data_IF_878565391603
#
_entry.id   IF_878565391603
#
_cell.length_a   1.000
_cell.length_b   1.000
_cell.length_c   1.000
_cell.angle_alpha   90.00
_cell.angle_beta   90.00
_cell.angle_gamma   90.00
#
_symmetry.space_group_name_H-M   'P 1'
#
loop_
_entity.id
_entity.type
_entity.pdbx_description
1 polymer ?
#
# COMPACT_ATOMS: atom_id res chain seq x y z
N UNK A 1 3.60 -26.27 -29.60
CA UNK A 1 3.27 -25.51 -29.29
C UNK A 1 4.69 -24.65 -28.44
N UNK A 2 5.86 -23.77 -28.70
CA UNK A 2 6.69 -23.15 -27.85
C UNK A 2 6.02 -22.42 -26.86
N UNK A 3 6.12 -23.25 -25.46
CA UNK A 3 6.28 -22.37 -23.89
C UNK A 3 7.04 -21.07 -24.22
N UNK A 4 7.50 -19.87 -24.94
CA UNK A 4 8.53 -18.76 -24.76
C UNK A 4 7.74 -18.40 -23.28
N UNK A 5 9.09 -19.34 -22.35
CA UNK A 5 9.44 -18.32 -21.36
C UNK A 5 9.70 -16.80 -21.58
N UNK A 6 8.98 -15.97 -20.82
CA UNK A 6 9.75 -14.76 -20.99
C UNK A 6 10.66 -14.26 -20.06
N UNK A 7 11.80 -13.78 -20.50
CA UNK A 7 12.71 -13.39 -19.53
C UNK A 7 12.56 -12.09 -18.71
N UNK A 8 11.01 -12.21 -18.49
CA UNK A 8 10.68 -11.36 -17.51
C UNK A 8 9.70 -11.77 -16.45
N UNK A 9 9.96 -11.04 -15.86
CA UNK A 9 8.66 -11.31 -14.30
C UNK A 9 8.00 -9.76 -14.10
N UNK A 10 6.48 -10.42 -14.19
CA UNK A 10 5.65 -8.98 -14.16
C UNK A 10 5.09 -8.69 -13.14
N UNK A 11 5.18 -7.57 -12.38
CA UNK A 11 4.98 -7.55 -10.97
C UNK A 11 3.57 -6.28 -10.69
N UNK A 12 2.65 -6.45 -10.57
CA UNK A 12 1.51 -5.64 -9.96
C UNK A 12 1.57 -5.18 -8.52
N UNK A 13 1.69 -4.14 -8.27
CA UNK A 13 2.31 -3.64 -6.59
C UNK A 13 1.30 -2.35 -6.07
N UNK A 14 0.89 -2.06 -5.04
CA UNK A 14 0.17 -1.10 -4.52
C UNK A 14 1.22 0.29 -3.76
N UNK A 15 0.57 1.00 -4.11
CA UNK A 15 1.69 2.35 -3.79
C UNK A 15 2.36 1.92 -2.05
N UNK A 16 1.38 1.05 -1.02
CA UNK A 16 2.12 1.24 -0.11
C UNK A 16 3.15 -0.34 0.40
N UNK A 17 3.19 -0.58 -0.62
CA UNK A 17 4.01 -2.08 -0.89
C UNK A 17 5.79 -1.55 -1.74
N UNK A 18 5.35 -0.57 -2.55
CA UNK A 18 5.77 -0.04 -3.77
C UNK A 18 7.92 0.11 -3.38
N UNK A 19 8.17 0.84 -2.26
CA UNK A 19 8.95 1.28 -1.77
C UNK A 19 10.26 0.33 -1.60
N UNK A 20 9.16 -0.99 -0.37
CA UNK A 20 9.84 -2.10 0.15
C UNK A 20 10.43 -3.18 -1.16
N UNK A 21 9.46 -3.20 -2.23
CA UNK A 21 9.89 -4.23 -3.36
C UNK A 21 10.62 -3.46 -4.45
N UNK A 22 10.64 -2.35 -4.37
CA UNK A 22 11.68 -1.60 -5.33
C UNK A 22 13.11 -1.45 -4.43
N UNK A 23 13.07 -1.83 -3.07
CA UNK A 23 14.52 -2.25 -2.56
C UNK A 23 14.75 -3.49 -2.93
N UNK A 24 14.06 -4.59 -2.92
CA UNK A 24 14.15 -6.08 -2.82
C UNK A 24 14.56 -6.46 -4.45
N UNK A 25 14.22 -5.66 -5.63
CA UNK A 25 14.48 -6.16 -7.13
C UNK A 25 15.86 -6.75 -7.40
N UNK A 26 16.81 -6.13 -6.83
CA UNK A 26 18.24 -6.93 -7.18
C UNK A 26 18.46 -7.96 -6.91
N UNK A 27 17.45 -8.24 -5.07
CA UNK A 27 17.45 -9.61 -4.45
C UNK A 27 16.95 -10.61 -5.51
N UNK A 28 15.58 -10.25 -5.74
CA UNK A 28 14.79 -11.35 -6.41
C UNK A 28 15.13 -11.65 -8.16
N UNK A 29 16.24 -10.59 -8.73
CA UNK A 29 16.04 -10.65 -9.71
C UNK A 29 17.55 -11.97 -9.84
N UNK A 30 18.66 -11.84 -8.62
CA UNK A 30 19.08 -12.88 -8.17
C UNK A 30 18.97 -14.30 -8.33
N UNK A 31 17.29 -13.99 -7.21
CA UNK A 31 17.19 -15.54 -7.56
C UNK A 31 16.09 -16.55 -7.66
N UNK A 32 15.93 -15.16 -9.04
CA UNK A 32 14.69 -16.27 -10.35
C UNK A 32 15.78 -16.11 -11.63
N UNK A 33 16.60 -15.14 -11.28
CA UNK A 33 17.50 -15.21 -12.37
C UNK A 33 16.94 -14.77 -14.16
N UNK A 34 15.79 -13.80 -13.88
CA UNK A 34 15.21 -13.02 -14.55
C UNK A 34 14.91 -11.73 -14.30
N UNK A 35 14.37 -10.66 -14.93
CA UNK A 35 14.36 -9.20 -15.20
C UNK A 35 13.07 -8.99 -14.22
N UNK A 36 12.80 -7.98 -13.66
CA UNK A 36 11.75 -7.68 -12.86
C UNK A 36 11.36 -6.60 -13.64
N UNK A 37 9.66 -6.35 -14.36
CA UNK A 37 9.16 -5.21 -14.82
C UNK A 37 7.98 -5.04 -13.48
N UNK A 38 7.94 -3.89 -13.35
CA UNK A 38 6.88 -3.10 -12.64
C UNK A 38 5.62 -2.41 -13.54
N UNK A 39 4.62 -3.20 -13.53
CA UNK A 39 3.67 -2.55 -14.16
C UNK A 39 2.43 -1.85 -13.71
N UNK A 40 2.39 -1.80 -12.37
CA UNK A 40 1.21 -1.08 -11.89
C UNK A 40 1.74 -0.46 -10.20
N UNK A 41 1.27 0.54 -10.03
CA UNK A 41 1.35 1.21 -8.82
C UNK A 41 0.34 1.55 -8.10
N UNK A 42 -0.69 1.58 -8.73
CA UNK A 42 -2.30 2.04 -8.68
C UNK A 42 -3.89 1.35 -8.18
N UNK A 43 -4.53 1.34 -7.04
CA UNK A 43 -4.73 0.35 -6.19
C UNK A 43 -6.70 1.10 -6.99
N UNK A 44 -6.78 2.04 -7.23
CA UNK A 44 -7.84 2.92 -7.59
C UNK A 44 -8.53 2.19 -8.26
N UNK A 45 -10.04 3.06 -9.00
CA UNK A 45 -11.09 2.57 -9.84
C UNK A 45 -10.77 3.16 -11.27
N UNK A 46 -9.59 3.87 -11.70
CA UNK A 46 -9.26 4.38 -13.00
C UNK A 46 -9.00 3.30 -13.95
N UNK A 47 -8.95 3.16 -15.03
CA UNK A 47 -8.52 2.38 -16.28
C UNK A 47 -7.29 1.85 -16.25
N UNK A 48 -6.43 2.13 -16.16
CA UNK A 48 -4.87 1.75 -15.11
C UNK A 48 -5.08 1.21 -14.06
N UNK A 49 -6.07 1.31 -13.37
CA UNK A 49 -5.60 0.66 -11.93
C UNK A 49 -5.62 -1.05 -12.07
N UNK A 50 -4.93 -1.67 -10.56
CA UNK A 50 -4.50 -3.04 -10.65
C UNK A 50 -5.97 -4.13 -11.16
N UNK A 51 -6.42 -3.27 -10.07
CA UNK A 51 -8.14 -4.59 -10.60
C UNK A 51 -8.79 -4.32 -11.94
N UNK A 52 -8.86 -3.12 -12.96
CA UNK A 52 -8.92 -3.19 -14.21
C UNK A 52 -8.13 -3.75 -14.86
N UNK A 53 -6.74 -3.43 -14.61
CA UNK A 53 -5.70 -4.42 -15.59
C UNK A 53 -5.76 -6.14 -15.86
N UNK A 54 -6.12 -6.33 -14.32
CA UNK A 54 -6.67 -7.69 -13.90
C UNK A 54 -7.27 -8.66 -14.66
N UNK A 55 -8.91 -7.61 -14.81
CA UNK A 55 -9.81 -7.71 -15.25
C UNK A 55 -9.77 -7.58 -16.54
N UNK A 56 -8.90 -7.20 -17.42
CA UNK A 56 -8.77 -7.52 -18.75
C UNK A 56 -7.46 -8.29 -19.38
N UNK A 57 -7.38 -9.15 -18.48
CA UNK A 57 -5.74 -10.35 -19.31
C UNK A 57 -4.92 -9.37 -19.08
N UNK A 58 -4.11 -8.39 -18.54
CA UNK A 58 -3.10 -8.06 -18.57
C UNK A 58 -2.28 -8.54 -18.11
N UNK A 59 -0.76 -9.17 -19.12
CA UNK A 59 0.35 -10.06 -18.44
C UNK A 59 0.82 -9.91 -16.97
N UNK A 60 0.69 -10.41 -16.34
CA UNK A 60 1.01 -10.32 -14.82
C UNK A 60 1.60 -11.87 -14.11
N UNK A 61 2.66 -11.54 -13.35
CA UNK A 61 2.82 -12.60 -12.61
C UNK A 61 2.94 -12.96 -11.36
N UNK A 62 2.84 -11.85 -10.38
CA UNK A 62 3.15 -11.30 -8.99
C UNK A 62 1.93 -10.27 -8.83
N UNK A 63 0.80 -10.25 -8.04
CA UNK A 63 0.22 -9.26 -7.42
C UNK A 63 0.46 -8.51 -5.81
N UNK A 64 0.73 -7.52 -5.42
CA UNK A 64 0.90 -7.19 -4.33
C UNK A 64 0.30 -5.60 -4.18
N UNK A 65 -1.16 -6.51 -2.76
CA UNK A 65 -1.65 -5.52 -2.82
C UNK A 65 -3.01 -5.31 -1.32
N UNK A 66 -3.72 -4.67 -0.98
CA UNK A 66 -4.19 -4.63 0.30
C UNK A 66 -4.84 -6.40 0.13
N UNK A 67 -4.73 -7.46 1.82
CA UNK A 67 -5.41 -8.38 1.95
C UNK A 67 -6.97 -8.58 1.30
N UNK A 68 -7.54 -7.77 1.91
CA UNK A 68 -9.01 -7.75 1.01
C UNK A 68 -9.60 -7.88 -0.24
N UNK A 69 -8.21 -6.71 -0.84
CA UNK A 69 -8.65 -6.84 -2.77
C UNK A 69 -8.08 -7.98 -3.12
N UNK A 70 -6.69 -8.83 -2.44
CA UNK A 70 -6.30 -10.02 -2.95
C UNK A 70 -7.07 -10.98 -3.27
N UNK A 71 -8.09 -11.14 -1.36
CA UNK A 71 -8.75 -12.45 -1.37
C UNK A 71 -10.06 -12.10 -2.63
N UNK A 72 -10.29 -11.02 -2.76
CA UNK A 72 -11.29 -10.88 -3.57
C UNK A 72 -11.34 -11.15 -5.12
N UNK A 73 -9.55 -11.14 -5.50
CA UNK A 73 -8.95 -11.19 -6.55
C UNK A 73 -9.10 -13.00 -6.31
N UNK A 74 -8.81 -13.65 -5.79
CA UNK A 74 -8.70 -15.23 -5.48
C UNK A 74 -10.15 -15.77 -5.51
N UNK A 75 -10.99 -15.32 -5.04
CA UNK A 75 -12.68 -15.56 -5.28
C UNK A 75 -12.74 -15.03 -6.70
N UNK A 76 -12.29 -14.19 -7.51
CA UNK A 76 -12.77 -14.16 -8.83
C UNK A 76 -12.01 -14.58 -10.30
N UNK A 77 -11.05 -15.99 -9.18
CA UNK A 77 -10.10 -16.51 -10.24
C UNK A 77 -9.06 -16.48 -10.73
N UNK A 78 -8.47 -15.03 -10.56
CA UNK A 78 -7.31 -14.07 -11.00
C UNK A 78 -6.24 -14.40 -10.18
N UNK A 79 -6.19 -15.04 -8.99
CA UNK A 79 -5.29 -15.09 -8.31
C UNK A 79 -5.12 -16.63 -7.48
N UNK A 80 -4.09 -17.19 -7.74
CA UNK A 80 -3.92 -18.62 -7.48
C UNK A 80 -3.84 -18.77 -5.72
N UNK A 81 -5.22 -18.88 -5.46
CA UNK A 81 -5.51 -19.39 -3.89
C UNK A 81 -4.69 -19.81 -2.92
N UNK A 82 -3.36 -20.89 -3.34
CA UNK A 82 -2.19 -21.47 -2.61
C UNK A 82 -1.22 -20.71 -2.82
N UNK A 83 -1.24 -19.67 -2.98
CA UNK A 83 -0.10 -18.67 -3.01
C UNK A 83 -0.08 -17.44 -2.48
N UNK A 84 -1.95 -17.42 -1.63
CA UNK A 84 -2.08 -16.17 -0.59
C UNK A 84 -0.32 -16.18 0.37
N UNK A 85 -0.10 -14.80 0.46
CA UNK A 85 0.94 -14.66 1.17
C UNK A 85 0.83 -13.25 2.03
N UNK A 86 0.10 -13.27 3.46
CA UNK A 86 0.80 -11.91 4.06
C UNK A 86 1.72 -11.45 4.49
N UNK A 87 2.23 -10.13 3.74
CA UNK A 87 3.71 -9.68 3.69
C UNK A 87 3.89 -8.78 5.04
N UNK A 88 3.42 -7.56 5.26
CA UNK A 88 3.56 -6.30 6.18
C UNK A 88 2.06 -5.95 6.68
N UNK A 89 2.23 -5.28 7.58
CA UNK A 89 1.04 -4.32 8.61
C UNK A 89 1.53 -2.97 8.00
N UNK A 90 0.82 -2.17 7.76
CA UNK A 90 0.37 -0.63 7.23
C UNK A 90 -0.23 -0.08 8.37
N UNK A 91 -0.12 1.27 8.88
CA UNK A 91 -0.67 2.11 9.64
C UNK A 91 -0.79 3.49 8.47
N UNK A 92 -1.82 3.93 8.79
CA UNK A 92 -2.38 5.18 8.16
C UNK A 92 -1.53 6.56 8.88
N UNK A 93 -1.26 7.30 8.21
CA UNK A 93 -0.14 8.64 8.93
C UNK A 93 -0.99 9.74 8.39
N UNK A 94 -0.68 11.00 8.84
CA UNK A 94 -0.76 12.27 8.56
C UNK A 94 0.45 12.94 7.97
N UNK A 95 0.21 14.18 7.56
CA UNK A 95 1.42 14.41 6.68
C UNK A 95 1.26 16.29 6.55
N UNK A 96 2.13 17.10 6.50
CA UNK A 96 2.29 18.35 6.53
C UNK A 96 3.18 18.83 5.74
N UNK A 97 3.06 20.06 4.96
CA UNK A 97 3.96 20.04 3.73
C UNK A 97 5.43 20.71 5.01
N UNK A 98 6.76 20.85 4.60
CA UNK A 98 7.75 20.81 5.22
C UNK A 98 7.69 22.58 5.77
N UNK A 99 8.01 22.70 7.11
CA UNK A 99 8.26 23.83 7.58
C UNK A 99 7.44 24.34 8.08
N UNK A 100 5.67 23.85 7.34
CA UNK A 100 4.43 24.18 8.33
C UNK A 100 4.21 23.65 10.03
N UNK A 101 3.49 24.40 10.20
CA UNK A 101 3.43 23.92 11.87
C UNK A 101 3.00 22.41 12.47
N UNK A 102 3.23 21.95 13.05
CA UNK A 102 2.83 20.21 12.75
C UNK A 102 1.75 20.09 14.01
N UNK A 103 0.75 19.64 13.44
CA UNK A 103 -0.67 19.53 14.24
C UNK A 103 0.12 17.99 15.74
N UNK A 104 -1.00 17.88 16.97
CA UNK A 104 -0.77 17.35 17.71
C UNK A 104 -1.63 16.45 17.32
N UNK A 105 -1.13 14.64 17.16
CA UNK A 105 -2.36 13.65 16.83
C UNK A 105 -1.89 12.55 18.38
N UNK A 106 -1.80 12.88 19.03
CA UNK A 106 -1.16 11.80 20.36
C UNK A 106 -2.75 11.32 20.92
N UNK A 107 -3.63 12.12 20.88
CA UNK A 107 -4.78 11.83 21.36
C UNK A 107 -6.22 12.09 20.31
N UNK A 108 -7.36 10.98 20.45
CA UNK A 108 -8.63 11.17 19.35
C UNK A 108 -9.10 12.46 19.65
N UNK A 109 -8.89 13.58 20.48
CA UNK A 109 -9.42 14.63 20.96
C UNK A 109 -8.64 15.92 20.11
N UNK A 110 -7.24 15.43 20.12
CA UNK A 110 -6.13 16.48 19.50
C UNK A 110 -6.23 16.14 17.59
N UNK A 111 -6.30 14.55 17.52
CA UNK A 111 -6.68 14.46 16.14
C UNK A 111 -7.59 15.10 15.59
N UNK A 112 -9.11 15.16 16.37
CA UNK A 112 -10.49 16.12 16.21
C UNK A 112 -10.35 17.07 15.97
N UNK A 113 -9.53 17.37 16.58
CA UNK A 113 -9.69 19.18 16.70
C UNK A 113 -9.10 19.18 15.12
N UNK A 114 -7.64 18.41 15.09
CA UNK A 114 -6.52 19.23 14.05
C UNK A 114 -7.68 18.75 12.94
N UNK A 115 -8.77 18.14 12.14
CA UNK A 115 -9.52 17.69 11.62
C UNK A 115 -10.06 19.11 11.58
N UNK A 116 -11.10 19.27 12.73
CA UNK A 116 -12.12 20.55 12.64
C UNK A 116 -10.93 21.79 12.03
N UNK A 117 -10.20 22.04 12.49
CA UNK A 117 -9.40 22.95 12.08
C UNK A 117 -8.67 23.56 10.96
N UNK A 118 -8.05 21.91 10.07
CA UNK A 118 -7.35 22.03 8.61
C UNK A 118 -8.35 22.95 7.71
N UNK A 119 -8.02 23.71 6.91
CA UNK A 119 -9.10 24.52 5.79
C UNK A 119 -8.87 23.43 4.49
N UNK A 120 -8.12 22.28 4.58
CA UNK A 120 -8.63 21.27 3.55
C UNK A 120 -7.74 20.06 4.17
N UNK A 121 -8.34 18.81 3.15
CA UNK A 121 -7.40 17.70 3.50
C UNK A 121 -7.82 16.53 2.57
N UNK A 122 -6.71 16.65 2.31
CA UNK A 122 -6.41 15.24 1.39
C UNK A 122 -6.26 14.02 1.55
N UNK A 123 -6.60 13.17 0.65
CA UNK A 123 -6.70 11.44 0.76
C UNK A 123 -6.46 11.03 -0.56
N UNK A 124 -6.20 9.36 -0.57
CA UNK A 124 -6.18 9.15 -1.72
C UNK A 124 -7.32 7.95 -1.97
N UNK A 125 -7.73 7.55 -3.46
CA UNK A 125 -8.91 6.80 -3.27
C UNK A 125 -8.39 5.07 -3.05
N UNK A 126 -7.91 5.14 -1.72
CA UNK A 126 -7.34 3.55 -1.47
C UNK A 126 -7.87 3.65 -0.20
N UNK A 127 -7.44 2.45 0.39
CA UNK A 127 -7.88 1.91 1.93
C UNK A 127 -7.93 2.84 3.07
N UNK A 128 -6.88 3.91 2.86
CA UNK A 128 -6.91 5.11 3.50
C UNK A 128 -7.72 6.28 3.96
N UNK A 129 -7.92 6.89 2.39
CA UNK A 129 -8.86 7.57 2.36
C UNK A 129 -10.56 6.87 2.59
N UNK A 130 -10.48 5.84 2.00
CA UNK A 130 -12.12 5.26 2.37
C UNK A 130 -12.36 5.28 3.66
N UNK A 131 -11.19 4.68 4.66
CA UNK A 131 -11.28 5.19 5.87
C UNK A 131 -11.64 5.91 6.93
N UNK A 132 -10.98 7.03 6.20
CA UNK A 132 -11.12 8.68 6.58
C UNK A 132 -12.32 9.14 6.23
N UNK A 133 -12.87 9.00 5.07
CA UNK A 133 -14.02 9.81 4.85
C UNK A 133 -15.59 8.80 5.33
N UNK A 134 -15.61 7.41 4.92
CA UNK A 134 -16.45 6.84 5.69
C UNK A 134 -16.66 6.34 6.73
N UNK A 135 -15.46 6.07 7.57
CA UNK A 135 -15.87 5.34 8.95
C UNK A 135 -15.26 6.88 10.14
N UNK A 136 -13.99 7.05 9.87
CA UNK A 136 -13.22 7.49 10.98
C UNK A 136 -14.15 9.18 11.39
N UNK A 137 -14.42 10.29 10.40
CA UNK A 137 -15.03 11.08 10.35
C UNK A 137 -16.26 10.78 11.56
N UNK A 138 -17.09 9.99 10.97
CA UNK A 138 -18.33 9.10 11.22
C UNK A 138 -18.20 9.13 12.96
N UNK A 139 -17.12 8.24 13.34
CA UNK A 139 -16.84 8.18 14.69
C UNK A 139 -16.39 8.72 15.41
N UNK A 140 -15.62 10.23 15.04
CA UNK A 140 -15.67 11.33 15.57
C UNK A 140 -16.66 12.16 15.80
N UNK A 141 -18.54 11.48 14.81
CA UNK A 141 -18.98 12.98 15.16
C UNK A 141 -18.83 14.47 14.55
N UNK A 142 -17.90 14.28 13.34
CA UNK A 142 -16.96 15.15 12.96
C UNK A 142 -17.71 15.72 11.11
N UNK A 143 -18.24 14.32 10.88
CA UNK A 143 -18.63 14.17 9.60
C UNK A 143 -19.05 15.41 8.38
N UNK A 144 -19.89 15.63 8.68
CA UNK A 144 -20.68 17.73 7.84
C UNK A 144 -19.42 18.70 7.73
N UNK A 145 -18.68 18.60 9.07
CA UNK A 145 -17.90 19.86 9.22
C UNK A 145 -16.38 19.39 8.30
N UNK A 146 -15.89 18.08 8.20
CA UNK A 146 -14.71 17.54 7.58
C UNK A 146 -15.07 17.54 6.63
N UNK A 147 -15.73 16.40 5.52
CA UNK A 147 -16.19 15.93 4.21
C UNK A 147 -15.87 17.12 2.77
N UNK A 148 -16.48 18.20 3.90
CA UNK A 148 -16.76 19.39 2.92
C UNK A 148 -15.44 20.34 2.59
N UNK A 149 -14.52 19.99 3.46
CA UNK A 149 -12.87 19.98 2.71
C UNK A 149 -11.65 19.29 2.64
N UNK A 150 -12.15 17.62 2.38
CA UNK A 150 -11.62 17.15 1.40
C UNK A 150 -11.59 16.83 0.29
N UNK A 151 -10.75 16.63 -0.33
CA UNK A 151 -10.02 16.26 -1.45
C UNK A 151 -10.01 15.00 -1.67
N UNK A 152 -10.24 14.43 -2.73
CA UNK A 152 -9.99 13.29 -3.19
C UNK A 152 -9.16 13.17 -4.24
N UNK A 153 -7.38 12.71 -3.95
CA UNK A 153 -6.20 12.72 -5.06
C UNK A 153 -6.30 11.98 -6.11
N UNK A 154 -6.60 12.25 -7.18
CA UNK A 154 -6.51 11.60 -8.62
C UNK A 154 -5.64 10.58 -9.08
N UNK A 155 -5.94 9.50 -9.92
CA UNK A 155 -5.44 8.49 -10.40
C UNK A 155 -3.61 9.09 -11.22
N UNK A 156 -2.96 8.17 -10.28
CA UNK A 156 -1.41 8.82 -10.76
C UNK A 156 -0.89 10.04 -9.89
N UNK A 157 -1.00 10.16 -9.04
CA UNK A 157 -0.81 11.70 -7.77
C UNK A 157 -0.72 10.79 -6.50
N UNK A 158 0.25 11.66 -5.54
CA UNK A 158 0.27 10.80 -4.59
C UNK A 158 0.05 12.31 -3.28
N UNK A 159 -0.66 11.60 -2.63
CA UNK A 159 -1.21 12.57 -1.28
C UNK A 159 0.01 13.65 -1.00
N UNK A 160 1.10 12.68 -0.57
CA UNK A 160 1.71 13.52 -0.46
C UNK A 160 3.12 14.84 -1.34
N UNK A 161 2.80 14.51 -2.33
CA UNK A 161 3.11 15.05 -3.80
C UNK A 161 2.13 16.77 -3.94
N UNK A 162 1.18 16.44 -3.43
CA UNK A 162 -0.11 17.38 -2.83
C UNK A 162 0.25 18.09 -1.73
N UNK A 163 0.34 17.52 -1.47
CA UNK A 163 0.67 18.45 0.60
C UNK A 163 2.73 19.15 0.40
N UNK A 164 3.53 18.22 -0.57
CA UNK A 164 4.44 19.14 -0.77
C UNK A 164 4.19 20.90 -1.48
N UNK A 165 3.41 20.36 -2.40
CA UNK A 165 3.19 21.82 -3.33
C UNK A 165 2.36 22.94 -2.62
N UNK A 166 1.61 22.23 -1.42
CA UNK A 166 0.23 23.14 -0.52
C UNK A 166 -0.41 23.01 -1.35
N UNK A 167 -0.95 22.41 -2.26
CA UNK A 167 -2.73 22.71 -2.66
C UNK A 167 -3.09 21.67 -1.41
N UNK A 168 -3.05 21.35 -0.38
CA UNK A 168 -3.93 20.94 0.78
C UNK A 168 -2.89 21.18 1.83
N UNK A 169 -3.66 21.63 2.76
CA UNK A 169 -2.75 21.53 4.18
C UNK A 169 -2.24 20.32 4.94
N UNK A 170 -3.29 19.38 5.11
CA UNK A 170 -3.02 17.96 5.97
C UNK A 170 -3.40 16.92 4.68
N UNK A 171 -2.77 15.44 4.74
CA UNK A 171 -3.09 14.70 4.45
C UNK A 171 -2.48 13.24 4.85
N UNK A 172 -3.28 12.59 4.14
CA UNK A 172 -4.01 11.25 5.19
C UNK A 172 -3.75 9.87 3.74
N UNK A 173 -2.54 9.09 4.02
CA UNK A 173 -2.30 7.81 3.34
C UNK A 173 -1.45 7.12 4.24
N UNK A 174 -1.25 5.99 3.84
CA UNK A 174 -0.73 5.03 4.59
C UNK A 174 0.76 5.57 4.70
N UNK A 175 1.54 5.02 6.19
CA UNK A 175 3.06 5.77 6.29
C UNK A 175 3.83 5.95 5.17
N UNK A 176 4.07 4.19 4.57
CA UNK A 176 5.15 3.84 3.84
C UNK A 176 4.59 4.91 2.57
N UNK A 177 3.75 5.27 2.26
CA UNK A 177 3.52 6.14 0.87
C UNK A 177 4.09 7.44 1.34
N UNK A 178 3.60 8.03 2.46
CA UNK A 178 4.24 9.26 2.85
C UNK A 178 5.79 9.57 3.18
N UNK A 179 6.40 8.78 3.63
CA UNK A 179 8.17 8.48 3.93
C UNK A 179 8.57 8.96 2.80
N UNK A 180 8.91 8.75 1.82
CA UNK A 180 9.27 8.61 0.40
C UNK A 180 9.57 10.24 0.17
N UNK A 181 8.43 10.34 0.38
CA UNK A 181 7.98 11.88 -0.86
C UNK A 181 8.69 13.33 0.04
N UNK A 182 9.64 13.51 -0.89
CA UNK A 182 10.09 15.05 -0.56
C UNK A 182 9.12 16.25 -0.24
N UNK A 183 9.55 17.07 0.96
CA UNK A 183 9.00 18.52 0.61
C UNK A 183 8.02 18.24 2.02
N UNK A 184 7.29 17.22 2.07
CA UNK A 184 6.71 16.85 3.59
C UNK A 184 7.13 16.57 4.81
N UNK A 185 6.63 16.64 5.66
CA UNK A 185 6.96 16.36 7.44
C UNK A 185 6.32 15.74 7.94
N UNK A 186 6.67 15.68 9.38
CA UNK A 186 5.61 15.50 9.97
C UNK A 186 4.72 14.45 10.01
N UNK A 187 5.23 12.97 9.54
CA UNK A 187 4.57 11.90 8.96
C UNK A 187 4.40 10.88 10.41
N UNK A 188 3.47 11.35 10.84
CA UNK A 188 2.73 10.58 12.17
C UNK A 188 1.57 9.73 11.78
N UNK A 189 1.71 8.98 12.90
CA UNK A 189 0.47 7.73 12.97
C UNK A 189 -0.79 8.22 13.88
N UNK A 190 -2.00 7.93 13.29
CA UNK A 190 -3.14 7.95 14.18
C UNK A 190 -3.06 7.29 15.31
N UNK A 191 -3.74 8.04 16.13
CA UNK A 191 -3.76 7.39 17.93
C UNK A 191 -4.40 6.16 17.67
N UNK A 192 -3.66 4.91 18.36
CA UNK A 192 -3.96 3.68 18.71
C UNK A 192 -5.77 3.67 18.24
N UNK A 193 -6.23 4.19 19.17
CA UNK A 193 -7.55 4.00 19.33
C UNK A 193 -8.73 4.12 17.95
N UNK A 194 -8.39 4.61 17.09
CA UNK A 194 -8.96 5.41 15.72
C UNK A 194 -8.09 4.82 14.45
N UNK A 195 -6.81 3.99 14.83
CA UNK A 195 -5.95 3.60 13.88
C UNK A 195 -6.31 2.34 13.45
N UNK A 196 -6.54 2.20 11.93
CA UNK A 196 -6.89 1.10 11.16
C UNK A 196 -5.48 0.85 10.16
N UNK A 197 -5.40 -0.35 11.09
CA UNK A 197 -3.81 -1.47 10.27
C UNK A 197 -4.30 -2.06 8.81
N UNK A 198 -4.20 -1.68 7.77
CA UNK A 198 -4.43 -2.64 6.43
C UNK A 198 -3.11 -3.92 6.67
N UNK A 199 -3.47 -4.81 6.15
CA UNK A 199 -2.62 -5.98 5.88
C UNK A 199 -2.49 -5.76 4.10
N UNK A 200 -1.28 -6.26 3.66
CA UNK A 200 -0.48 -5.87 2.16
C UNK A 200 -0.20 -7.57 2.10
N UNK A 201 -0.67 -8.32 1.25
CA UNK A 201 -0.46 -9.53 0.83
C UNK A 201 0.05 -9.66 -0.33
N UNK A 202 0.82 -10.63 -1.51
CA UNK A 202 1.22 -11.19 -2.24
C UNK A 202 0.29 -12.42 -2.79
N UNK A 203 0.38 -12.54 -4.46
CA UNK A 203 -0.18 -13.63 -4.68
C UNK A 203 0.41 -13.80 -5.86
N UNK A 204 0.14 -15.29 -6.78
CA UNK A 204 0.78 -15.54 -7.96
C UNK A 204 -0.81 -15.62 -9.18
N UNK A 205 -0.40 -14.90 -10.07
CA UNK A 205 -1.44 -14.77 -10.79
C UNK A 205 -1.91 -16.04 -11.57
N UNK A 206 -2.71 -16.14 -12.05
CA UNK A 206 -3.06 -17.39 -12.36
C UNK A 206 -3.24 -17.39 -13.90
N UNK A 207 -3.27 -16.52 -14.15
CA UNK A 207 -2.78 -15.88 -16.03
C UNK A 207 -1.17 -16.27 -15.88
N UNK A 208 -0.38 -16.40 -15.06
CA UNK A 208 1.05 -16.62 -15.06
C UNK A 208 1.40 -17.79 -16.02
N UNK A 209 2.57 -17.37 -16.84
CA UNK A 209 3.30 -18.27 -17.62
C UNK A 209 4.55 -18.97 -16.59
N UNK A 210 5.14 -18.14 -15.18
CA UNK A 210 6.44 -18.42 -14.64
C UNK A 210 6.24 -18.47 -12.98
N UNK A 211 4.75 -19.88 -12.99
CA UNK A 211 4.48 -20.13 -11.75
C UNK A 211 5.72 -20.36 -10.86
N UNK A 212 6.95 -20.91 -11.31
CA UNK A 212 7.89 -21.20 -10.18
C UNK A 212 8.54 -19.94 -9.70
N UNK A 213 8.91 -19.04 -11.12
CA UNK A 213 9.58 -18.03 -10.21
C UNK A 213 9.02 -16.81 -9.11
N UNK A 214 7.67 -17.05 -9.98
CA UNK A 214 6.51 -15.99 -9.44
C UNK A 214 6.23 -16.42 -7.58
N UNK A 215 6.03 -17.80 -7.46
CA UNK A 215 6.06 -18.46 -6.28
C UNK A 215 7.46 -18.06 -5.04
N UNK A 216 8.37 -18.02 -5.97
CA UNK A 216 9.57 -17.59 -5.74
C UNK A 216 9.93 -16.69 -4.99
N UNK A 217 9.64 -15.28 -5.57
CA UNK A 217 9.34 -14.19 -5.43
C UNK A 217 8.45 -14.59 -4.10
N UNK A 218 6.92 -14.87 -4.65
CA UNK A 218 6.24 -14.75 -2.86
C UNK A 218 6.60 -15.31 -1.95
N UNK A 219 7.44 -16.02 -2.08
CA UNK A 219 7.95 -16.59 -0.56
C UNK A 219 9.20 -15.93 -0.17
N UNK A 220 9.57 -15.37 -0.93
CA UNK A 220 10.72 -14.10 -0.47
C UNK A 220 10.26 -13.51 -0.01
N UNK A 221 9.53 -12.35 -0.68
CA UNK A 221 8.52 -11.46 -0.06
C UNK A 221 7.80 -11.55 1.79
N UNK A 222 7.48 -12.63 1.71
CA UNK A 222 7.06 -13.10 3.05
C UNK A 222 8.36 -14.06 4.21
N UNK A 223 9.40 -13.81 3.45
CA UNK A 223 10.79 -14.21 4.32
C UNK A 223 11.02 -13.19 5.33
N UNK A 224 12.04 -13.64 6.81
CA UNK A 224 12.86 -13.23 7.25
C UNK A 224 13.71 -11.89 6.67
N UNK A 225 14.34 -12.70 5.21
CA UNK A 225 15.13 -11.79 4.17
C UNK A 225 14.63 -9.98 3.86
N UNK A 226 13.56 -10.16 3.65
CA UNK A 226 12.34 -9.10 3.02
C UNK A 226 12.17 -8.35 4.13
N UNK A 227 12.37 -8.63 5.42
CA UNK A 227 12.09 -7.63 6.73
C UNK A 227 12.40 -6.67 6.84
N UNK A 228 13.89 -6.24 6.50
CA UNK A 228 14.42 -5.06 6.46
C UNK A 228 14.12 -3.63 5.71
N UNK A 229 13.93 -4.22 4.58
CA UNK A 229 13.48 -3.26 3.59
C UNK A 229 11.98 -3.06 3.94
N UNK A 230 11.22 -4.38 4.27
CA UNK A 230 9.96 -3.90 4.44
C UNK A 230 9.96 -2.26 6.12
N UNK A 231 10.47 -2.95 7.01
CA UNK A 231 10.86 -2.08 7.86
C UNK A 231 10.57 -0.39 7.60
N UNK A 232 12.52 -0.69 6.69
CA UNK A 232 12.76 0.82 6.58
C UNK A 232 12.05 1.84 5.15
N UNK A 233 10.85 0.80 4.78
CA UNK A 233 9.66 1.74 4.32
C UNK A 233 8.69 1.84 4.79
N UNK A 234 8.60 1.94 6.00
CA UNK A 234 7.69 2.17 6.96
C UNK A 234 6.74 1.63 7.21
N UNK A 235 6.66 0.37 6.84
CA UNK A 235 5.70 -1.20 6.91
C UNK A 235 6.11 -1.86 8.21
N UNK A 236 5.51 -2.71 9.22
CA UNK A 236 5.71 -3.66 9.99
C UNK A 236 5.44 -5.17 9.18
N UNK A 237 6.67 -5.96 9.34
CA UNK A 237 6.63 -6.96 8.26
C UNK A 237 6.12 -8.13 9.19
N UNK A 238 5.14 -8.91 8.30
CA UNK A 238 4.23 -9.84 9.28
C UNK A 238 5.61 -11.29 9.52
N UNK A 239 5.88 -11.19 11.21
CA UNK A 239 7.04 -12.64 10.80
C UNK A 239 6.52 -13.74 10.37
N UNK A 240 6.97 -14.39 9.83
CA UNK A 240 7.22 -15.78 10.03
C UNK A 240 6.78 -16.17 10.97
N UNK A 241 5.96 -17.58 11.39
CA UNK A 241 5.46 -17.81 12.82
C UNK A 241 6.52 -18.92 13.20
N UNK A 242 7.64 -18.38 14.25
CA UNK A 242 8.25 -19.36 14.47
C UNK A 242 7.88 -20.59 14.98
N UNK A 243 8.02 -21.67 14.28
CA UNK A 243 7.82 -23.23 14.28
C UNK A 243 8.75 -23.41 15.92
N UNK A 244 7.86 -23.54 16.52
CA UNK A 244 8.53 -23.89 17.53
C UNK A 244 9.51 -25.12 17.20
N UNK A 245 10.68 -25.24 17.73
CA UNK A 245 11.08 -26.12 17.75
C UNK A 245 10.72 -27.08 18.89
N UNK A 246 9.76 -28.20 19.01
CA UNK A 246 9.31 -28.81 19.89
C UNK A 246 10.93 -29.47 19.98
N UNK A 247 11.69 -29.90 21.40
CA UNK A 247 13.06 -30.11 21.64
C UNK A 247 12.19 -32.05 22.40
#
# INVERSE_FOLDING_TARGET
MTNTTTDEIRVMTSGAFTAAYLELIPQLELLIKKKLVTAATSIGTGENSIPNRLRRGEPVDVVIVADAVLVGFIKDGLIMGDSHTPLARSAIGMAVRAGAPKPDLGTVAALKRTLLEAKSIAHSASVSGDYLTTELVQRLGIADQVLSKTRLIGHGERVGAVIARGEAEIGFQQISELLPVAGIDHVTPLPAEVQKIAVFSAGVAASTTNPEAARAIVRFLGSPEAARAITDSGLEPIAPLKLSSAG
#
